data_IF_959773763802
#
_entry.id   IF_959773763802
#
_cell.length_a   1.000
_cell.length_b   1.000
_cell.length_c   1.000
_cell.angle_alpha   90.00
_cell.angle_beta   90.00
_cell.angle_gamma   90.00
#
_symmetry.space_group_name_H-M   'P 1'
#
loop_
_entity.id
_entity.type
_entity.pdbx_description
1 polymer ?
#
# COMPACT_ATOMS: atom_id res chain seq x y z
N UNK A 1 -0.87 -14.65 13.79
CA UNK A 1 -2.20 -13.82 13.66
C UNK A 1 -1.95 -13.85 12.34
N UNK A 2 -3.17 -14.45 11.31
CA UNK A 2 -3.15 -14.02 9.94
C UNK A 2 -3.48 -12.46 9.87
N UNK A 3 -2.68 -11.41 9.69
CA UNK A 3 -3.49 -10.00 9.26
C UNK A 3 -4.28 -10.10 8.36
N UNK A 4 -3.74 -10.89 7.02
CA UNK A 4 -4.54 -10.52 5.70
C UNK A 4 -6.10 -10.40 5.52
N UNK A 5 -6.32 -10.80 6.41
CA UNK A 5 -8.02 -11.16 6.50
C UNK A 5 -9.03 -10.11 6.68
N UNK A 6 -8.02 -9.79 8.15
CA UNK A 6 -8.21 -8.21 8.89
C UNK A 6 -7.89 -6.77 7.60
N UNK A 7 -7.26 -7.05 7.17
CA UNK A 7 -6.58 -5.89 5.98
C UNK A 7 -7.94 -5.51 5.08
N UNK A 8 -8.18 -6.98 4.38
CA UNK A 8 -9.33 -6.80 3.47
C UNK A 8 -10.82 -6.46 4.22
N UNK A 9 -11.18 -6.98 5.32
CA UNK A 9 -12.44 -6.52 6.37
C UNK A 9 -12.13 -4.73 6.39
N UNK A 10 -11.44 -4.53 7.14
CA UNK A 10 -10.59 -2.76 7.17
C UNK A 10 -11.19 -2.02 5.89
N UNK A 11 -11.08 -2.09 4.87
CA UNK A 11 -11.03 -1.80 3.55
C UNK A 11 -12.65 -1.65 3.49
N UNK A 12 -13.14 -2.81 3.60
CA UNK A 12 -14.72 -2.93 3.09
C UNK A 12 -15.80 -2.54 3.92
N UNK A 13 -15.08 -1.70 5.01
CA UNK A 13 -15.95 -0.50 6.00
C UNK A 13 -16.24 0.80 5.27
N UNK A 14 -17.50 1.15 5.15
CA UNK A 14 -18.32 2.05 4.43
C UNK A 14 -17.92 2.95 5.37
N UNK A 15 -18.09 3.56 6.25
CA UNK A 15 -17.27 4.56 7.11
C UNK A 15 -15.79 5.08 7.43
N UNK A 16 -15.46 6.08 6.30
CA UNK A 16 -14.19 6.07 6.76
C UNK A 16 -13.46 6.24 7.92
N UNK A 17 -14.00 6.75 8.67
CA UNK A 17 -13.15 7.26 10.40
C UNK A 17 -13.08 5.68 10.60
N UNK A 18 -14.11 4.51 10.89
CA UNK A 18 -13.86 3.39 11.35
C UNK A 18 -12.81 2.66 10.58
N UNK A 19 -12.89 2.75 9.01
CA UNK A 19 -11.76 2.20 8.54
C UNK A 19 -10.36 2.80 8.80
N UNK A 20 -10.23 4.06 8.75
CA UNK A 20 -8.89 4.31 9.19
C UNK A 20 -8.39 3.31 10.38
N UNK A 21 -9.25 3.74 11.79
CA UNK A 21 -8.75 3.35 12.98
C UNK A 21 -8.23 1.79 13.40
N UNK A 22 -9.73 1.12 12.27
CA UNK A 22 -9.14 -0.35 11.85
C UNK A 22 -7.50 -0.47 10.97
N UNK A 23 -7.52 0.45 10.06
CA UNK A 23 -6.37 0.30 9.63
C UNK A 23 -4.87 0.98 10.20
N UNK A 24 -5.12 1.97 11.19
CA UNK A 24 -4.08 2.26 11.89
C UNK A 24 -4.26 1.35 12.88
N UNK A 25 -4.58 0.85 13.75
CA UNK A 25 -4.62 -0.69 14.46
C UNK A 25 -3.97 -1.95 13.88
N UNK A 26 -4.41 -1.70 12.53
CA UNK A 26 -3.39 -3.26 11.45
C UNK A 26 -2.12 -2.79 11.48
N UNK A 27 -1.96 -1.73 11.21
CA UNK A 27 -0.40 -1.32 11.07
C UNK A 27 0.27 -1.09 12.50
N UNK A 28 -0.05 -0.50 13.94
CA UNK A 28 0.80 -0.97 14.88
C UNK A 28 1.01 -2.36 15.44
N UNK A 29 -0.01 -3.74 14.42
CA UNK A 29 0.51 -4.71 14.87
C UNK A 29 1.76 -5.12 13.70
N UNK A 30 2.08 -4.37 12.80
CA UNK A 30 2.83 -4.92 11.66
C UNK A 30 4.62 -4.69 12.76
N UNK A 31 5.69 -5.68 12.48
CA UNK A 31 7.11 -5.89 13.16
C UNK A 31 7.58 -4.56 12.93
N UNK A 32 8.21 -3.69 13.34
CA UNK A 32 9.30 -2.47 12.96
C UNK A 32 9.64 -2.74 12.06
N UNK A 33 10.40 -3.73 11.49
CA UNK A 33 10.56 -3.35 9.95
C UNK A 33 10.17 -3.28 8.96
N UNK A 34 8.62 -4.21 9.17
CA UNK A 34 7.55 -4.10 8.14
C UNK A 34 6.97 -2.90 7.58
N UNK A 35 6.58 -2.41 9.06
CA UNK A 35 6.11 -1.12 9.15
C UNK A 35 7.09 0.34 8.32
N UNK A 36 8.63 0.00 8.68
CA UNK A 36 9.28 0.93 8.50
C UNK A 36 9.58 1.19 7.01
N UNK A 37 9.63 0.03 6.10
CA UNK A 37 8.84 -0.79 4.92
C UNK A 37 8.77 0.28 4.26
N UNK A 38 6.86 -0.56 4.78
CA UNK A 38 6.03 0.36 4.75
C UNK A 38 6.22 1.51 4.02
N UNK A 39 6.19 2.31 5.26
CA UNK A 39 6.49 3.48 5.19
C UNK A 39 7.02 4.37 3.95
N UNK A 40 8.09 3.81 4.12
CA UNK A 40 9.41 4.83 2.97
C UNK A 40 8.94 3.78 1.30
N UNK A 41 8.11 2.84 1.16
CA UNK A 41 7.40 2.39 0.27
C UNK A 41 6.16 3.18 -0.31
N UNK A 42 5.16 3.26 1.00
CA UNK A 42 4.07 4.03 0.40
C UNK A 42 4.60 5.87 0.23
N UNK A 43 5.51 6.37 0.94
CA UNK A 43 6.50 7.26 1.09
C UNK A 43 6.65 8.11 -0.83
N UNK A 44 7.53 6.84 -1.17
CA UNK A 44 7.68 6.94 -2.77
C UNK A 44 6.35 6.71 -4.04
N UNK A 45 5.38 5.63 -3.27
CA UNK A 45 4.35 5.72 -4.30
C UNK A 45 3.53 6.79 -4.09
N UNK A 46 3.31 7.43 -2.77
CA UNK A 46 2.35 9.12 -2.85
C UNK A 46 2.97 10.37 -3.91
N UNK A 47 4.42 10.05 -3.65
CA UNK A 47 4.94 10.88 -5.16
C UNK A 47 4.44 10.91 -6.51
N UNK A 48 4.47 9.61 -6.29
CA UNK A 48 4.48 9.12 -8.25
C UNK A 48 2.83 9.51 -8.31
N UNK A 49 2.12 9.08 -7.56
CA UNK A 49 0.61 9.98 -7.55
C UNK A 49 0.52 11.11 -7.51
N UNK A 50 0.91 11.82 -6.79
CA UNK A 50 1.26 13.42 -7.13
C UNK A 50 1.46 13.57 -8.51
N UNK A 51 1.89 13.59 -9.23
CA UNK A 51 2.08 13.45 -10.50
C UNK A 51 1.54 12.20 -11.74
N UNK A 52 0.31 12.48 -11.69
CA UNK A 52 -0.68 11.45 -12.17
C UNK A 52 -0.93 12.34 -13.24
N UNK A 53 -1.06 13.33 -12.97
CA UNK A 53 -1.51 14.18 -14.43
C UNK A 53 -0.45 13.99 -15.34
N UNK A 54 0.69 13.76 -15.33
CA UNK A 54 2.06 13.76 -16.44
C UNK A 54 2.61 12.21 -16.40
N UNK A 55 2.31 11.40 -15.26
CA UNK A 55 3.01 9.90 -15.35
C UNK A 55 1.65 9.18 -15.45
N UNK A 56 0.59 9.45 -15.87
CA UNK A 56 -0.91 8.30 -15.34
C UNK A 56 -1.41 7.44 -14.42
N UNK A 57 -0.36 7.80 -13.70
CA UNK A 57 -0.32 6.30 -12.72
C UNK A 57 -0.99 7.21 -11.33
N UNK A 58 -2.31 6.98 -10.99
CA UNK A 58 -3.31 6.76 -9.95
C UNK A 58 -3.07 5.88 -8.57
N UNK A 59 -3.33 6.57 -7.75
CA UNK A 59 -3.35 5.20 -6.68
C UNK A 59 -4.04 3.50 -7.20
N UNK A 60 -5.30 3.80 -7.76
CA UNK A 60 -6.05 2.37 -7.73
C UNK A 60 -4.81 1.87 -9.12
N UNK A 61 -3.93 2.29 -10.44
CA UNK A 61 -2.92 1.46 -10.88
C UNK A 61 -1.92 1.19 -10.70
N UNK A 62 -1.15 2.33 -9.49
CA UNK A 62 -0.34 2.00 -8.75
C UNK A 62 -0.83 0.32 -7.78
N UNK A 63 -1.88 0.26 -7.20
CA UNK A 63 -2.30 -0.51 -6.28
C UNK A 63 -2.49 -2.19 -7.09
N UNK A 64 -2.72 -1.92 -8.17
CA UNK A 64 -2.75 -3.11 -9.28
C UNK A 64 -1.55 -3.61 -9.22
N UNK A 65 -0.65 -3.24 -9.51
CA UNK A 65 0.98 -3.31 -10.20
C UNK A 65 1.65 -3.73 -8.84
N UNK A 66 1.26 -3.30 -7.65
CA UNK A 66 2.49 -3.37 -6.50
C UNK A 66 1.45 -4.93 -5.15
N UNK A 67 0.31 -4.44 -5.41
CA UNK A 67 -1.04 -5.19 -4.36
C UNK A 67 -0.51 -6.64 -4.46
N UNK A 68 -0.23 -7.24 -5.58
CA UNK A 68 0.27 -8.82 -5.31
C UNK A 68 1.50 -9.13 -4.54
N UNK A 69 2.81 -8.52 -4.56
CA UNK A 69 3.58 -7.94 -4.24
C UNK A 69 3.79 -7.64 -2.79
N UNK A 70 3.04 -6.63 -2.24
CA UNK A 70 2.98 -6.20 -1.10
C UNK A 70 1.99 -7.35 0.06
N UNK A 71 1.34 -8.42 -0.53
CA UNK A 71 -0.07 -8.28 0.02
C UNK A 71 -0.07 -10.05 -0.48
N UNK A 72 1.11 -10.83 -1.05
CA UNK A 72 0.76 -11.70 -1.03
C UNK A 72 1.10 -12.64 0.01
N UNK A 73 -0.14 -13.53 0.43
CA UNK A 73 -0.70 -14.54 1.16
C UNK A 73 -0.22 -15.33 0.47
N UNK A 74 1.03 -16.23 0.86
CA UNK A 74 1.45 -17.46 -0.50
C UNK A 74 0.21 -18.53 -0.13
N UNK A 75 -0.45 -19.07 -0.83
CA UNK A 75 -1.21 -19.93 -0.10
C UNK A 75 -0.17 -21.04 -0.51
N UNK A 76 1.41 -21.58 -0.95
CA UNK A 76 2.17 -22.68 -1.07
C UNK A 76 3.63 -22.18 -0.43
N UNK A 77 3.16 -21.08 0.76
CA UNK A 77 4.32 -20.98 1.98
C UNK A 77 5.43 -21.28 2.27
N UNK A 78 6.52 -21.44 1.26
CA UNK A 78 7.64 -22.20 0.66
C UNK A 78 7.25 -23.89 0.37
N UNK A 79 7.93 -24.47 -0.37
CA UNK A 79 8.15 -25.98 -0.04
C UNK A 79 8.83 -26.32 1.33
N UNK A 80 8.13 -25.90 2.45
CA UNK A 80 9.06 -26.78 3.52
C UNK A 80 8.44 -27.98 2.95
N UNK A 81 9.40 -28.88 3.38
CA UNK A 81 9.32 -30.50 3.00
C UNK A 81 8.69 -31.19 3.90
N UNK A 82 7.58 -30.84 4.67
CA UNK A 82 6.82 -31.33 5.20
C UNK A 82 5.90 -32.48 4.81
N UNK A 83 5.62 -33.64 4.92
CA UNK A 83 4.70 -34.37 4.59
C UNK A 83 3.08 -34.16 4.64
N UNK A 84 2.45 -34.41 3.66
CA UNK A 84 0.60 -34.15 3.52
C UNK A 84 0.27 -34.62 4.35
N UNK A 85 -0.10 -33.93 6.11
CA UNK A 85 -0.49 -34.10 7.16
C UNK A 85 -1.49 -33.42 7.73
N UNK A 86 -3.05 -32.77 7.22
CA UNK A 86 -3.59 -31.87 8.10
C UNK A 86 -3.83 -31.00 7.63
N UNK A 87 -4.30 -30.23 6.96
CA UNK A 87 -5.22 -28.82 7.15
C UNK A 87 -4.39 -27.21 5.76
N UNK A 88 -4.81 -28.12 4.72
CA UNK A 88 -4.50 -27.41 3.55
C UNK A 88 -6.24 -26.28 3.95
N UNK A 89 -6.07 -25.62 4.27
CA UNK A 89 -7.23 -24.38 3.75
C UNK A 89 -7.41 -24.54 2.89
N UNK A 90 -9.11 -24.96 2.23
CA UNK A 90 -9.59 -25.20 0.62
C UNK A 90 -10.06 -23.55 1.24
N UNK A 91 -9.14 -22.57 0.53
CA UNK A 91 -9.82 -21.20 0.53
C UNK A 91 -10.26 -21.36 -0.85
N UNK A 92 -11.60 -21.09 -0.68
CA UNK A 92 -12.46 -21.61 -2.28
C UNK A 92 -11.39 -20.20 -3.29
N UNK A 93 -11.86 -20.77 -4.49
CA UNK A 93 -11.57 -19.66 -4.84
C UNK A 93 -12.47 -18.38 -5.65
N UNK A 94 -13.54 -18.60 -5.35
CA UNK A 94 -13.98 -17.52 -5.06
C UNK A 94 -13.96 -16.20 -4.01
N UNK A 95 -13.44 -16.96 -2.74
CA UNK A 95 -13.17 -15.58 -1.89
C UNK A 95 -11.54 -15.20 -2.07
N UNK A 96 -10.42 -15.86 -2.79
CA UNK A 96 -9.72 -15.61 -3.81
C UNK A 96 -9.59 -14.33 -4.74
N UNK A 97 -10.83 -14.78 -5.19
CA UNK A 97 -10.88 -13.83 -6.42
C UNK A 97 -11.39 -12.42 -5.63
N UNK A 98 -12.39 -12.79 -5.08
CA UNK A 98 -13.03 -11.55 -4.39
C UNK A 98 -11.98 -10.05 -3.42
N UNK A 99 -10.74 -11.38 -2.99
CA UNK A 99 -9.92 -10.49 -2.08
C UNK A 99 -8.85 -10.08 -3.52
N UNK A 100 -8.82 -10.49 -4.52
CA UNK A 100 -7.96 -10.02 -5.75
C UNK A 100 -8.50 -8.38 -6.22
N UNK A 101 -10.02 -8.40 -5.88
CA UNK A 101 -10.43 -6.89 -6.10
C UNK A 101 -10.14 -5.94 -5.41
N UNK A 102 -9.73 -6.05 -3.85
CA UNK A 102 -9.84 -5.57 -2.83
C UNK A 102 -8.49 -4.93 -2.33
N UNK A 103 -7.66 -5.63 -2.89
CA UNK A 103 -6.00 -5.76 -2.84
C UNK A 103 -5.81 -4.50 -3.24
N UNK A 104 -6.14 -4.35 -4.81
CA UNK A 104 -5.79 -2.60 -5.60
C UNK A 104 -6.42 -1.84 -4.45
N UNK A 105 -7.77 -1.71 -3.79
CA UNK A 105 -8.63 -0.96 -3.36
C UNK A 105 -7.72 -0.55 -2.15
N UNK A 106 -7.13 -1.58 -1.18
CA UNK A 106 -6.06 -1.57 -0.06
C UNK A 106 -4.52 -0.57 -0.44
N UNK A 107 -4.29 -1.13 -1.43
CA UNK A 107 -3.13 -0.07 -1.70
C UNK A 107 -3.48 0.93 -2.22
N UNK A 108 -4.10 1.20 -2.48
CA UNK A 108 -5.03 2.90 -2.77
C UNK A 108 -4.99 3.59 -1.63
N UNK A 109 -5.60 3.39 -0.90
CA UNK A 109 -6.14 3.54 0.49
C UNK A 109 -5.17 4.14 1.00
N UNK A 110 -4.07 3.10 0.91
CA UNK A 110 -2.94 3.38 2.28
C UNK A 110 -2.25 4.68 1.72
N UNK A 111 -2.07 4.55 -0.02
CA UNK A 111 -1.15 5.74 -0.65
C UNK A 111 -2.17 6.77 -0.66
N UNK A 112 -3.26 7.21 -0.67
CA UNK A 112 -4.11 8.13 -0.79
C UNK A 112 -3.99 9.50 1.04
N UNK A 113 -4.12 8.47 1.91
CA UNK A 113 -4.21 8.40 3.09
C UNK A 113 -3.00 8.07 3.83
N UNK A 114 -1.61 8.20 3.30
CA UNK A 114 0.02 8.17 3.89
C UNK A 114 -0.14 9.35 4.80
N UNK A 115 -0.41 10.57 4.67
CA UNK A 115 0.18 11.72 5.46
C UNK A 115 -0.67 11.52 6.77
N UNK A 116 -1.65 11.29 6.54
CA UNK A 116 -3.00 10.85 7.54
C UNK A 116 -2.87 9.74 8.36
N UNK A 117 -1.54 8.51 7.90
CA UNK A 117 -1.67 7.35 8.68
C UNK A 117 -0.29 7.43 9.53
N UNK A 118 0.60 7.79 8.51
CA UNK A 118 2.11 8.17 9.18
C UNK A 118 2.61 9.48 9.62
N UNK A 119 1.70 10.87 9.07
CA UNK A 119 2.16 12.18 9.42
C UNK A 119 3.04 12.47 8.45
N UNK A 120 2.59 13.68 8.08
CA UNK A 120 3.84 14.78 6.60
C UNK A 120 4.99 14.42 6.84
N UNK A 121 6.03 13.79 8.26
CA UNK A 121 7.30 13.72 8.20
C UNK A 121 7.84 12.72 7.12
N UNK A 122 6.46 11.60 7.13
CA UNK A 122 6.66 10.79 6.33
C UNK A 122 7.08 10.89 4.68
N UNK A 123 6.19 11.73 4.23
CA UNK A 123 6.36 12.89 3.03
C UNK A 123 8.07 13.13 2.37
N UNK A 124 8.78 13.03 3.78
CA UNK A 124 10.27 13.97 3.36
C UNK A 124 11.31 12.93 3.80
N UNK A 125 10.68 11.31 3.83
CA UNK A 125 11.64 10.42 4.12
C UNK A 125 12.66 9.95 2.97
N UNK A 126 11.91 9.92 1.43
CA UNK A 126 12.99 10.54 0.56
C UNK A 126 13.66 11.58 -0.30
N UNK A 127 13.53 12.81 0.98
CA UNK A 127 14.06 14.02 0.83
C UNK A 127 13.20 15.15 0.96
N UNK A 128 13.51 16.22 0.73
CA UNK A 128 12.58 17.40 0.65
C UNK A 128 12.17 17.38 -1.01
N UNK A 129 10.86 17.68 -0.94
CA UNK A 129 10.24 17.82 -2.72
C UNK A 129 10.90 19.10 -3.08
N UNK A 130 12.16 18.50 -4.36
CA UNK A 130 12.63 19.68 -4.65
C UNK A 130 11.96 20.75 -5.24
N UNK A 131 12.19 21.77 -4.43
CA UNK A 131 11.58 23.05 -5.08
C UNK A 131 12.08 23.48 -6.11
N UNK A 132 10.80 23.15 -7.11
CA UNK A 132 10.98 23.55 -8.78
C UNK A 132 12.03 24.78 -9.07
N UNK A 133 13.17 24.23 -9.08
CA UNK A 133 14.45 24.81 -9.63
C UNK A 133 13.69 25.64 -10.75
N UNK A 134 13.27 26.75 -10.51
CA UNK A 134 12.98 27.79 -11.23
C UNK A 134 13.75 28.21 -12.41
N UNK A 135 13.69 27.48 -13.14
CA UNK A 135 15.01 28.25 -14.41
C UNK A 135 15.07 29.89 -14.50
N UNK A 136 15.45 30.13 -13.70
CA UNK A 136 15.54 32.34 -14.16
C UNK A 136 16.95 32.19 -15.29
N UNK A 137 16.53 31.59 -16.40
CA UNK A 137 17.71 31.76 -17.79
C UNK A 137 16.90 32.42 -18.84
N UNK A 138 15.43 32.33 -18.42
CA UNK A 138 14.40 33.01 -19.99
C UNK A 138 14.39 34.22 -19.96
N UNK A 139 15.10 34.98 -18.73
CA UNK A 139 14.57 36.39 -19.42
C UNK A 139 16.09 37.54 -19.35
N UNK A 140 16.42 36.86 -20.40
CA UNK A 140 18.00 37.84 -20.93
C UNK A 140 17.72 37.21 -22.62
N UNK A 141 17.18 37.29 -23.80
CA UNK A 141 17.20 37.69 -24.81
C UNK A 141 16.24 38.41 -25.09
N UNK A 142 17.04 39.72 -25.51
CA UNK A 142 16.90 41.20 -26.52
C UNK A 142 15.37 41.25 -27.43
#
# INVERSE_FOLDING_TARGET
AQLYPQWIEAIGVSNNHECRERVQRLLQRLPAPNLLLLRHFLCALWHIVQQSALNKMCAVNLGVCVGQSLLTSNPFGNPSPVPPSSQTCEVSTDLLHEMSKLVPKLVAYLIDHCPDLFGDQTLRLLGAPAAQLIHHDDLHLS
#
